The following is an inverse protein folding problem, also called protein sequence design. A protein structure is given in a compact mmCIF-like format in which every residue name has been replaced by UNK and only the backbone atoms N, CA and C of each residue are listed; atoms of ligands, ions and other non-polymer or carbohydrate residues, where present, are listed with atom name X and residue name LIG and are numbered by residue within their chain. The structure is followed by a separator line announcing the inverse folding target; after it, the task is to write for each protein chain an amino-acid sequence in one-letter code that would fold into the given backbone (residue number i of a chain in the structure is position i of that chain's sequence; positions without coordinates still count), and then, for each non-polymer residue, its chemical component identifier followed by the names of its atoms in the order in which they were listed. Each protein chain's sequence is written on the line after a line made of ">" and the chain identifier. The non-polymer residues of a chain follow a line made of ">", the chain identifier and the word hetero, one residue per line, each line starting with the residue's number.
data_IF_771071692550
#
_entry.id   IF_771071692550
#
_cell.length_a   1.000
_cell.length_b   1.000
_cell.length_c   1.000
_cell.angle_alpha   90.00
_cell.angle_beta   90.00
_cell.angle_gamma   90.00
#
_symmetry.space_group_name_H-M   'P 1'
#
loop_
_entity.id
_entity.type
_entity.pdbx_description
1 polymer ?
#
# COMPACT_ATOMS: atom_id res chain seq x y z
N UNK A 1 -16.05 12.57 -48.27
CA UNK A 1 -15.91 12.81 -46.80
C UNK A 1 -14.35 12.95 -46.48
N UNK A 2 -13.60 13.67 -47.29
CA UNK A 2 -12.32 14.61 -47.05
C UNK A 2 -12.73 15.88 -46.38
N UNK A 3 -14.07 16.54 -46.82
CA UNK A 3 -14.18 18.11 -46.47
C UNK A 3 -14.72 18.25 -44.61
N UNK A 4 -14.48 17.07 -43.95
CA UNK A 4 -15.33 16.92 -42.57
C UNK A 4 -14.06 17.37 -41.98
N UNK A 5 -13.23 16.52 -42.03
CA UNK A 5 -11.67 16.64 -41.22
C UNK A 5 -11.17 17.66 -41.79
N UNK A 6 -11.20 18.03 -43.13
CA UNK A 6 -10.50 19.58 -43.11
C UNK A 6 -11.08 20.72 -43.09
N UNK A 7 -12.07 20.58 -42.71
CA UNK A 7 -12.92 21.96 -41.99
C UNK A 7 -12.70 21.62 -40.16
N UNK A 8 -13.04 20.43 -39.76
CA UNK A 8 -11.94 20.48 -38.61
C UNK A 8 -10.85 20.62 -37.97
N UNK A 9 -9.91 20.48 -38.55
CA UNK A 9 -8.52 20.97 -38.59
C UNK A 9 -8.46 22.57 -38.28
N UNK A 10 -9.08 23.16 -39.80
CA UNK A 10 -9.06 24.78 -40.04
C UNK A 10 -9.57 25.62 -38.69
N UNK A 11 -10.46 24.85 -38.06
CA UNK A 11 -11.18 25.56 -36.96
C UNK A 11 -11.44 25.23 -35.37
N UNK A 12 -10.72 23.81 -35.23
CA UNK A 12 -10.28 23.58 -34.07
C UNK A 12 -8.94 23.10 -33.98
N UNK A 13 -8.09 23.47 -34.65
CA UNK A 13 -6.53 23.09 -34.36
C UNK A 13 -6.32 23.48 -33.13
N UNK A 14 -5.88 24.86 -33.11
CA UNK A 14 -5.49 25.42 -31.57
C UNK A 14 -6.04 24.51 -30.88
N UNK A 15 -7.50 24.55 -30.55
CA UNK A 15 -8.42 23.47 -29.61
C UNK A 15 -7.67 22.30 -28.76
N UNK A 16 -7.20 21.14 -30.01
CA UNK A 16 -6.86 20.38 -30.10
C UNK A 16 -4.89 20.13 -30.04
N UNK A 17 -4.68 21.18 -30.27
CA UNK A 17 -3.23 21.14 -30.49
C UNK A 17 -2.72 21.09 -28.51
N UNK A 18 -1.81 20.22 -28.37
CA UNK A 18 -1.44 19.86 -27.42
C UNK A 18 -0.31 19.24 -27.02
N UNK A 19 0.62 19.54 -28.43
CA UNK A 19 2.25 19.76 -28.39
C UNK A 19 3.19 20.39 -27.09
N UNK A 20 2.47 21.36 -26.49
CA UNK A 20 3.20 22.66 -25.78
C UNK A 20 2.68 22.21 -25.08
N UNK A 21 1.52 21.00 -24.15
CA UNK A 21 1.37 20.84 -22.92
C UNK A 21 2.05 19.79 -22.05
N UNK A 22 2.57 20.35 -20.93
CA UNK A 22 3.82 19.73 -20.44
C UNK A 22 3.34 19.06 -19.10
N UNK A 23 2.42 20.10 -18.36
CA UNK A 23 1.73 19.86 -17.10
C UNK A 23 1.73 18.23 -16.80
N UNK A 24 0.93 17.67 -17.32
CA UNK A 24 1.10 15.99 -16.87
C UNK A 24 2.27 15.58 -16.72
N UNK A 25 2.99 16.20 -17.59
CA UNK A 25 4.77 15.39 -17.49
C UNK A 25 5.08 15.94 -16.21
N UNK A 26 5.22 17.61 -16.01
CA UNK A 26 5.87 17.78 -15.13
C UNK A 26 5.37 17.83 -13.67
N UNK A 27 4.27 17.50 -13.83
CA UNK A 27 3.34 17.04 -12.69
C UNK A 27 3.85 15.79 -12.11
N UNK A 28 3.70 14.53 -12.65
CA UNK A 28 4.62 13.12 -12.74
C UNK A 28 5.78 12.84 -12.28
N UNK A 29 6.80 14.18 -12.90
CA UNK A 29 7.86 14.39 -12.45
C UNK A 29 8.33 14.80 -11.03
N UNK A 30 7.76 15.80 -10.85
CA UNK A 30 7.64 16.39 -9.06
C UNK A 30 7.43 15.46 -8.75
N UNK A 31 5.95 14.46 -8.58
CA UNK A 31 5.61 13.51 -7.74
C UNK A 31 6.89 12.45 -7.26
N UNK A 32 7.33 11.71 -8.88
CA UNK A 32 8.20 10.76 -8.70
C UNK A 32 9.45 11.11 -8.03
N UNK A 33 10.06 12.89 -8.24
CA UNK A 33 11.10 13.87 -7.77
C UNK A 33 11.18 13.81 -6.02
N UNK A 34 9.91 13.51 -5.52
CA UNK A 34 9.62 13.53 -4.23
C UNK A 34 10.20 12.55 -3.47
N UNK A 35 9.18 11.54 -3.83
CA UNK A 35 10.13 10.15 -3.26
C UNK A 35 11.70 9.63 -3.27
N UNK A 36 12.47 9.31 -2.02
CA UNK A 36 13.91 9.12 -1.97
C UNK A 36 14.35 8.68 -3.00
N UNK A 37 15.38 8.44 -3.07
CA UNK A 37 16.18 7.47 -4.33
C UNK A 37 16.91 6.13 -4.45
N UNK A 38 16.84 6.03 -3.31
CA UNK A 38 17.18 4.64 -2.34
C UNK A 38 16.07 4.03 -2.16
N UNK A 39 16.52 2.60 -1.97
CA UNK A 39 15.38 1.24 -1.56
C UNK A 39 14.00 0.93 -2.44
N UNK A 40 13.70 1.43 -3.57
CA UNK A 40 13.35 0.81 -4.52
C UNK A 40 11.29 1.18 -4.01
N UNK A 41 11.73 2.57 -3.72
CA UNK A 41 9.88 3.18 -3.02
C UNK A 41 9.10 2.73 -3.85
N UNK A 42 7.73 2.44 -3.05
CA UNK A 42 6.59 1.59 -3.31
C UNK A 42 5.35 3.58 -3.38
N UNK A 43 4.76 4.08 -4.05
CA UNK A 43 4.05 5.07 -3.69
C UNK A 43 2.53 4.54 -4.39
N UNK A 44 1.63 4.58 -3.43
CA UNK A 44 0.24 4.33 -3.02
C UNK A 44 -0.45 6.38 -4.00
N UNK A 45 -1.06 5.75 -4.92
CA UNK A 45 -1.94 6.68 -5.79
C UNK A 45 -3.54 6.24 -5.63
N UNK A 46 -4.66 6.65 -6.28
CA UNK A 46 -5.54 6.63 -6.40
C UNK A 46 -6.68 7.52 -7.23
N UNK A 47 -6.82 6.60 -8.28
CA UNK A 47 -7.13 7.41 -9.53
C UNK A 47 -6.85 7.25 -10.51
N UNK A 48 -6.73 8.19 -11.19
CA UNK A 48 -6.26 8.11 -12.67
C UNK A 48 -5.50 9.39 -12.85
N UNK A 49 -5.68 10.69 -12.25
CA UNK A 49 -5.43 11.47 -11.93
C UNK A 49 -4.12 12.01 -11.83
N UNK A 50 -3.90 10.99 -10.53
CA UNK A 50 -2.23 10.59 -10.06
C UNK A 50 -1.40 9.71 -10.84
N UNK A 51 -2.37 8.55 -11.00
CA UNK A 51 -1.61 7.52 -11.82
C UNK A 51 -1.06 7.64 -13.52
N UNK A 52 -1.87 8.13 -14.00
CA UNK A 52 -1.22 8.05 -15.53
C UNK A 52 -0.10 8.81 -15.67
N UNK A 53 0.03 10.47 -14.95
CA UNK A 53 1.04 11.28 -14.95
C UNK A 53 2.29 10.36 -14.90
N UNK A 54 2.32 10.00 -13.65
CA UNK A 54 3.65 8.92 -12.96
C UNK A 54 3.63 7.56 -14.17
N UNK A 55 3.25 7.08 -14.35
CA UNK A 55 2.80 5.80 -15.24
C UNK A 55 3.46 6.36 -16.83
N UNK A 56 3.08 7.78 -17.02
CA UNK A 56 3.52 8.29 -18.35
C UNK A 56 5.09 8.20 -18.31
N UNK A 57 5.52 9.03 -17.37
CA UNK A 57 6.59 9.44 -17.11
C UNK A 57 7.74 8.53 -16.96
N UNK A 58 7.47 7.29 -16.37
CA UNK A 58 8.24 6.14 -15.94
C UNK A 58 8.24 4.74 -17.68
N UNK A 59 7.23 5.11 -18.40
CA UNK A 59 7.07 4.11 -19.70
C UNK A 59 7.55 5.16 -20.73
N UNK A 60 7.70 6.22 -21.06
CA UNK A 60 7.93 7.47 -22.23
C UNK A 60 9.07 7.74 -21.71
N UNK A 61 9.32 8.36 -20.40
CA UNK A 61 10.61 9.05 -20.48
C UNK A 61 11.43 8.20 -19.43
N UNK A 62 11.66 7.28 -19.34
CA UNK A 62 12.37 6.22 -18.87
C UNK A 62 12.97 6.73 -17.30
N UNK A 63 11.98 8.16 -16.39
CA UNK A 63 12.08 8.47 -15.44
C UNK A 63 11.81 7.88 -13.79
N UNK A 64 12.54 7.80 -12.84
CA UNK A 64 12.47 6.59 -11.90
C UNK A 64 11.38 5.68 -11.93
N UNK A 65 11.75 4.44 -13.02
CA UNK A 65 11.80 3.01 -13.10
C UNK A 65 12.10 2.45 -11.99
N UNK A 66 12.67 2.65 -11.01
CA UNK A 66 12.98 2.32 -9.61
C UNK A 66 11.95 2.34 -8.50
N UNK A 67 10.87 3.28 -9.04
CA UNK A 67 9.77 3.67 -8.19
C UNK A 67 8.71 2.81 -8.61
N UNK A 68 8.19 1.69 -7.61
CA UNK A 68 6.76 1.28 -7.67
C UNK A 68 5.35 2.17 -7.82
N UNK A 69 4.56 2.54 -8.35
CA UNK A 69 3.65 3.35 -8.55
C UNK A 69 2.35 2.46 -8.26
N UNK A 70 1.51 2.30 -7.13
CA UNK A 70 0.69 1.27 -6.96
C UNK A 70 -0.45 1.69 -6.78
N UNK A 71 -1.56 1.82 -7.44
CA UNK A 71 -2.90 2.03 -7.62
C UNK A 71 -3.80 1.49 -6.65
N UNK A 72 -4.21 2.07 -5.87
CA UNK A 72 -4.90 1.32 -5.06
C UNK A 72 -6.48 1.23 -5.19
N UNK A 73 -7.18 1.53 -6.24
CA UNK A 73 -8.34 1.08 -7.01
C UNK A 73 -8.35 -0.02 -7.74
N UNK A 74 -7.01 -0.59 -8.67
CA UNK A 74 -6.45 -1.50 -9.45
C UNK A 74 -6.29 -3.23 -8.39
N UNK A 75 -5.47 -2.05 -7.06
CA UNK A 75 -5.00 -3.26 -6.35
C UNK A 75 -6.11 -3.82 -5.60
N UNK A 76 -7.58 -3.67 -6.30
CA UNK A 76 -8.87 -4.82 -5.57
C UNK A 76 -9.21 -5.94 -6.26
N UNK A 77 -8.24 -5.79 -7.73
CA UNK A 77 -8.05 -6.75 -9.16
C UNK A 77 -7.11 -7.69 -8.52
N UNK A 78 -7.33 -9.01 -8.98
CA UNK A 78 -6.51 -10.03 -9.00
C UNK A 78 -5.57 -9.83 -9.94
N UNK A 79 -5.48 -9.22 -11.49
CA UNK A 79 -4.67 -9.23 -12.34
C UNK A 79 -3.47 -7.90 -12.64
N UNK A 80 -4.11 -7.04 -11.36
CA UNK A 80 -3.19 -6.26 -11.21
C UNK A 80 -2.31 -6.40 -10.02
N UNK A 81 -2.42 -7.44 -9.00
CA UNK A 81 -1.96 -8.03 -7.49
C UNK A 81 -0.67 -8.48 -8.40
N UNK A 82 -1.17 -9.86 -9.41
CA UNK A 82 -0.49 -10.34 -10.55
C UNK A 82 1.01 -9.48 -11.21
N UNK A 83 0.87 -8.32 -11.54
CA UNK A 83 1.44 -7.22 -11.95
C UNK A 83 2.01 -6.91 -10.70
N UNK A 84 2.14 -6.86 -9.82
CA UNK A 84 2.72 -5.94 -8.63
C UNK A 84 3.80 -6.96 -8.08
N UNK A 85 3.34 -8.00 -7.73
CA UNK A 85 3.49 -9.41 -7.96
C UNK A 85 5.18 -9.57 -8.47
N UNK A 86 5.24 -8.80 -9.85
CA UNK A 86 6.82 -9.77 -10.60
C UNK A 86 7.23 -7.55 -10.66
N UNK A 87 8.77 -8.00 -10.83
CA UNK A 87 9.32 -7.06 -11.44
C UNK A 87 8.80 -5.88 -12.17
N UNK A 88 9.41 -5.16 -12.26
CA UNK A 88 8.85 -4.03 -13.48
C UNK A 88 9.77 -2.61 -13.61
N UNK A 89 10.75 -2.74 -14.76
CA UNK A 89 12.03 -1.99 -14.95
C UNK A 89 12.84 -2.65 -13.88
N UNK A 90 13.37 -1.30 -12.64
CA UNK A 90 14.55 -1.40 -11.99
C UNK A 90 13.43 -1.59 -10.51
N UNK A 91 12.53 -1.79 -10.88
CA UNK A 91 11.48 -1.85 -9.01
C UNK A 91 11.48 -3.23 -8.80
N UNK A 92 12.02 -3.88 -7.94
CA UNK A 92 11.44 -5.13 -8.00
C UNK A 92 10.00 -5.62 -7.69
N UNK A 93 9.44 -6.94 -7.37
CA UNK A 93 8.35 -6.94 -7.34
C UNK A 93 7.79 -6.45 -5.83
N UNK A 94 6.67 -6.15 -5.39
CA UNK A 94 5.97 -5.87 -3.81
C UNK A 94 6.18 -6.49 -3.37
N UNK A 95 5.94 -7.02 -1.66
CA UNK A 95 6.15 -7.64 -0.84
C UNK A 95 4.76 -8.54 -0.58
N UNK A 96 4.21 -8.74 -1.23
CA UNK A 96 2.71 -9.48 -1.29
C UNK A 96 3.44 -11.13 -1.70
N UNK A 97 3.18 -12.06 -0.12
CA UNK A 97 3.26 -13.15 -0.07
C UNK A 97 2.43 -14.09 -0.47
N UNK A 98 0.86 -13.39 -0.39
CA UNK A 98 -0.57 -14.79 -0.91
C UNK A 98 -0.45 -15.25 -2.21
N UNK A 99 -0.77 -16.38 -1.80
CA UNK A 99 -0.61 -16.88 -3.42
C UNK A 99 -1.86 -16.33 -4.24
N UNK A 100 -2.54 -17.04 -5.46
CA UNK A 100 -3.10 -16.32 -6.31
C UNK A 100 -4.56 -17.24 -6.13
N UNK A 101 -4.33 -18.60 -5.19
CA UNK A 101 -5.66 -18.50 -4.81
C UNK A 101 -6.40 -17.69 -3.16
N UNK A 102 -5.83 -16.67 -3.04
CA UNK A 102 -6.37 -15.97 -1.76
C UNK A 102 -6.68 -14.78 -2.13
N UNK A 103 -5.89 -14.33 -3.54
CA UNK A 103 -6.56 -13.31 -3.91
C UNK A 103 -6.90 -13.33 -5.46
N UNK A 104 -7.61 -14.14 -5.81
CA UNK A 104 -8.43 -14.34 -7.36
C UNK A 104 -9.49 -13.60 -6.75
N UNK A 105 -10.62 -13.01 -7.84
CA UNK A 105 -11.76 -12.68 -7.95
C UNK A 105 -12.76 -14.10 -7.19
N UNK A 106 -13.43 -12.89 -5.86
CA UNK A 106 -13.82 -14.16 -5.15
C UNK A 106 -13.41 -14.34 -3.91
N UNK A 107 -12.23 -14.17 -3.46
CA UNK A 107 -11.61 -14.29 -2.49
C UNK A 107 -10.93 -13.21 -1.73
N UNK A 108 -11.27 -12.87 -0.62
CA UNK A 108 -10.68 -11.98 -0.03
C UNK A 108 -10.84 -10.78 -0.41
N UNK A 109 -12.21 -10.17 -1.09
CA UNK A 109 -13.05 -9.02 -1.35
C UNK A 109 -13.16 -8.13 -0.09
N UNK A 110 -13.55 -8.34 1.05
CA UNK A 110 -13.42 -7.56 2.21
C UNK A 110 -13.30 -8.79 3.10
N UNK A 111 -13.18 -8.52 4.32
CA UNK A 111 -12.62 -9.03 5.26
C UNK A 111 -12.99 -8.83 6.77
N UNK A 112 -14.27 -8.88 7.34
CA UNK A 112 -14.58 -8.27 8.36
C UNK A 112 -13.52 -7.66 9.81
N UNK A 113 -14.29 -6.92 10.17
CA UNK A 113 -13.02 -6.50 11.50
C UNK A 113 -14.21 -6.80 12.74
N UNK A 114 -13.57 -7.47 13.73
CA UNK A 114 -14.97 -8.36 14.78
C UNK A 114 -14.15 -8.46 16.17
N UNK A 115 -13.70 -7.06 16.37
CA UNK A 115 -12.49 -7.04 17.59
C UNK A 115 -13.43 -7.70 19.35
N UNK A 116 -14.77 -8.02 19.26
CA UNK A 116 -15.53 -8.91 19.98
C UNK A 116 -14.93 -10.30 20.08
N UNK A 117 -14.28 -10.99 19.44
CA UNK A 117 -13.36 -12.40 19.17
C UNK A 117 -12.33 -12.29 20.14
N UNK A 118 -11.68 -10.74 20.40
CA UNK A 118 -10.53 -11.19 21.12
C UNK A 118 -10.93 -11.56 22.71
N UNK A 119 -11.51 -11.12 23.24
CA UNK A 119 -11.67 -11.65 24.77
C UNK A 119 -11.55 -13.46 24.66
N UNK A 120 -12.25 -13.84 23.98
CA UNK A 120 -11.78 -15.52 23.42
C UNK A 120 -10.40 -15.64 23.44
N UNK A 121 -10.05 -14.68 22.62
CA UNK A 121 -8.49 -15.29 22.34
C UNK A 121 -7.85 -14.90 23.73
N UNK A 122 -7.64 -14.16 23.96
CA UNK A 122 -7.22 -13.21 24.92
C UNK A 122 -7.01 -14.57 26.05
N UNK A 123 -8.16 -15.18 26.70
CA UNK A 123 -8.75 -16.17 27.57
C UNK A 123 -7.64 -17.41 26.95
N UNK A 124 -7.68 -17.46 26.11
CA UNK A 124 -7.15 -18.76 25.00
C UNK A 124 -5.58 -18.78 25.84
N UNK A 125 -5.13 -17.33 25.34
CA UNK A 125 -3.61 -17.32 25.84
C UNK A 125 -3.54 -17.63 26.94
N UNK A 126 -4.33 -17.23 27.82
CA UNK A 126 -3.80 -17.02 28.92
C UNK A 126 -3.82 -18.33 29.52
N UNK A 127 -5.11 -19.31 29.17
CA UNK A 127 -5.43 -20.77 29.86
C UNK A 127 -4.43 -21.78 29.03
N UNK A 128 -3.73 -21.18 27.70
CA UNK A 128 -3.05 -22.36 27.25
C UNK A 128 -2.18 -21.78 26.07
N UNK A 129 -1.23 -20.74 26.86
CA UNK A 129 -0.02 -20.25 26.29
C UNK A 129 0.96 -20.66 24.90
N UNK A 130 1.26 -21.92 24.88
CA UNK A 130 1.97 -22.40 24.00
C UNK A 130 0.78 -22.92 22.70
N UNK A 131 -0.07 -23.51 22.83
CA UNK A 131 -1.10 -23.78 21.92
C UNK A 131 -1.62 -22.59 21.45
N UNK A 132 -1.95 -21.98 22.09
CA UNK A 132 -2.39 -20.72 21.51
C UNK A 132 -1.48 -19.59 20.40
N UNK A 133 0.23 -19.62 20.66
CA UNK A 133 1.13 -19.68 20.00
C UNK A 133 1.31 -20.40 19.11
N UNK A 134 0.81 -21.60 18.42
CA UNK A 134 1.24 -22.32 17.55
C UNK A 134 -0.24 -21.76 16.64
N UNK A 135 -1.19 -21.93 16.78
CA UNK A 135 -2.46 -21.56 16.60
C UNK A 135 -3.29 -19.83 15.99
N UNK A 136 -1.89 -19.09 16.61
CA UNK A 136 -2.16 -17.84 16.20
C UNK A 136 -1.14 -16.60 16.42
N UNK A 137 0.01 -17.46 16.02
CA UNK A 137 1.68 -16.47 16.27
C UNK A 137 1.39 -16.21 18.02
N UNK A 138 2.31 -15.34 18.21
CA UNK A 138 3.34 -15.22 19.57
C UNK A 138 2.57 -14.00 20.14
N UNK A 139 1.78 -13.43 19.21
CA UNK A 139 1.07 -12.30 19.43
C UNK A 139 -0.09 -11.91 18.60
N UNK A 140 -1.43 -12.01 19.47
CA UNK A 140 -2.45 -12.05 18.42
C UNK A 140 -2.85 -10.86 17.94
N UNK A 141 -2.21 -9.72 18.06
CA UNK A 141 -2.39 -8.43 18.06
C UNK A 141 -1.97 -7.50 16.82
N UNK A 142 -0.30 -9.01 16.34
CA UNK A 142 0.57 -8.46 15.54
C UNK A 142 -0.29 -8.69 14.17
N UNK A 143 0.41 -7.49 13.29
CA UNK A 143 -0.13 -7.70 11.76
C UNK A 143 -0.06 -8.91 10.79
N UNK A 144 1.39 -9.25 11.20
CA UNK A 144 2.03 -10.77 10.53
C UNK A 144 1.05 -11.75 11.01
N UNK A 145 1.04 -11.72 11.78
CA UNK A 145 0.15 -12.62 12.62
C UNK A 145 -1.57 -12.64 12.54
N UNK A 146 -2.05 -11.65 12.27
CA UNK A 146 -3.69 -11.51 11.59
C UNK A 146 -3.29 -11.79 10.25
N UNK A 147 -2.59 -11.44 9.61
CA UNK A 147 -2.51 -11.96 8.27
C UNK A 147 -2.67 -13.05 7.70
N UNK A 148 -1.44 -14.02 8.66
CA UNK A 148 -1.40 -15.25 8.50
C UNK A 148 -2.01 -16.17 8.98
N UNK A 149 -2.55 -16.14 10.16
CA UNK A 149 -3.35 -16.95 11.15
C UNK A 149 -5.04 -16.59 10.85
N UNK A 150 -5.09 -15.47 10.43
CA UNK A 150 -6.87 -15.13 10.47
C UNK A 150 -7.11 -14.87 9.08
N UNK A 151 -6.65 -13.75 8.38
CA UNK A 151 -7.40 -13.40 7.05
C UNK A 151 -6.74 -14.41 6.23
N UNK A 152 -5.81 -15.19 6.33
CA UNK A 152 -5.07 -16.18 5.22
C UNK A 152 -5.71 -17.56 6.19
N UNK A 153 -6.60 -17.91 6.82
CA UNK A 153 -7.10 -19.22 7.41
C UNK A 153 -7.51 -19.77 6.83
N UNK A 154 -7.01 -21.26 6.52
CA UNK A 154 -8.00 -22.05 5.61
C UNK A 154 -9.10 -22.54 5.95
N UNK A 155 -9.03 -22.30 7.61
CA UNK A 155 -9.93 -22.61 8.37
C UNK A 155 -11.17 -21.94 8.30
N UNK A 156 -12.74 -22.30 8.03
CA UNK A 156 -14.08 -21.56 7.63
C UNK A 156 -14.27 -21.13 9.36
N UNK A 157 -14.38 -20.09 9.09
CA UNK A 157 -14.92 -18.89 9.90
C UNK A 157 -13.87 -17.91 10.67
N UNK A 158 -12.64 -18.01 10.33
CA UNK A 158 -11.41 -17.52 10.52
C UNK A 158 -11.56 -16.49 9.94
N UNK A 159 -11.52 -16.46 8.53
CA UNK A 159 -11.48 -15.36 8.03
C UNK A 159 -11.94 -14.34 8.22
N UNK A 160 -11.41 -13.36 9.02
CA UNK A 160 -11.61 -11.99 9.56
C UNK A 160 -10.36 -11.63 10.66
N UNK A 161 -11.09 -10.46 10.78
CA UNK A 161 -9.90 -9.54 11.59
C UNK A 161 -10.18 -9.18 12.57
N UNK A 162 -9.21 -10.17 14.08
CA UNK A 162 -9.94 -10.39 15.29
C UNK A 162 -9.44 -9.47 16.19
N UNK A 163 -9.18 -8.18 15.76
CA UNK A 163 -8.88 -6.90 16.57
C UNK A 163 -9.42 -5.45 15.70
N UNK A 164 -9.49 -4.50 16.77
CA UNK A 164 -9.75 -2.77 15.70
C UNK A 164 -8.35 -2.13 16.53
N UNK A 165 -7.54 -2.83 17.08
CA UNK A 165 -6.27 -2.36 17.59
C UNK A 165 -5.11 -3.01 16.62
N UNK A 166 -4.28 -3.00 15.56
CA UNK A 166 -3.18 -4.07 15.08
C UNK A 166 -2.06 -3.24 15.97
N UNK A 167 -0.85 -4.07 15.66
CA UNK A 167 0.39 -3.51 16.55
C UNK A 167 1.42 -4.22 15.37
N UNK A 168 2.61 -3.39 14.81
CA UNK A 168 3.72 -3.63 13.67
C UNK A 168 4.94 -3.74 14.93
N UNK A 169 5.22 -4.58 15.02
CA UNK A 169 6.48 -4.36 15.31
C UNK A 169 8.05 -4.10 14.46
N UNK A 170 8.76 -3.15 15.10
CA UNK A 170 9.71 -1.91 14.73
C UNK A 170 10.90 -2.61 14.53
N UNK A 171 11.45 -3.20 13.29
CA UNK A 171 13.40 -3.13 13.50
C UNK A 171 13.88 -2.11 13.19
N UNK A 172 14.13 -1.35 14.41
CA UNK A 172 14.82 0.01 14.95
C UNK A 172 15.91 -0.15 13.87
N UNK A 173 16.56 -1.25 13.97
CA UNK A 173 18.18 -1.01 12.74
C UNK A 173 17.71 -0.95 11.49
N UNK A 174 16.66 -1.56 11.26
CA UNK A 174 16.02 -1.18 9.79
C UNK A 174 15.75 0.00 9.43
N UNK A 175 14.49 0.62 10.59
CA UNK A 175 14.16 1.58 10.21
C UNK A 175 15.54 2.85 10.05
N UNK A 176 16.60 2.75 11.46
CA UNK A 176 17.54 3.83 10.82
C UNK A 176 18.25 3.88 9.51
N UNK A 177 18.59 2.49 8.83
CA UNK A 177 19.00 2.34 7.49
C UNK A 177 17.62 2.63 6.58
N UNK A 178 16.94 2.93 6.57
CA UNK A 178 15.76 2.82 5.71
C UNK A 178 15.53 4.41 4.70
N UNK A 179 17.00 4.93 5.08
CA UNK A 179 17.00 6.65 4.37
C UNK A 179 16.04 7.22 4.65
N UNK A 180 14.94 7.15 6.28
CA UNK A 180 14.05 8.16 6.12
C UNK A 180 14.74 9.27 7.06
N UNK A 181 14.20 11.11 6.86
CA UNK A 181 15.00 11.81 7.03
C UNK A 181 14.57 11.81 8.69
N UNK A 182 15.00 10.37 9.83
CA UNK A 182 14.65 10.75 11.61
C UNK A 182 16.33 11.40 11.61
N UNK A 183 16.20 12.26 12.51
CA UNK A 183 16.90 13.06 13.06
C UNK A 183 17.89 11.82 13.68
N UNK A 184 19.56 11.94 13.84
CA UNK A 184 20.05 10.91 14.80
C UNK A 184 19.86 11.10 16.23
N UNK A 185 19.56 12.33 16.49
CA UNK A 185 18.87 12.56 18.25
C UNK A 185 17.49 12.23 18.53
N UNK A 186 16.87 11.76 17.63
CA UNK A 186 15.61 11.15 17.81
C UNK A 186 15.61 9.49 17.62
N UNK A 187 17.17 8.71 16.61
CA UNK A 187 16.80 7.41 16.62
C UNK A 187 16.96 6.47 17.83
N UNK A 188 16.85 7.21 19.23
CA UNK A 188 17.18 6.76 20.90
C UNK A 188 15.36 6.21 21.34
N UNK A 189 14.78 7.26 20.31
CA UNK A 189 12.74 7.77 20.49
C UNK A 189 12.25 6.65 19.85
N UNK A 190 12.78 6.33 19.12
CA UNK A 190 12.23 5.01 17.81
C UNK A 190 11.75 4.08 18.74
N UNK A 191 10.20 3.51 18.25
CA UNK A 191 9.23 2.56 19.72
C UNK A 191 10.14 0.89 18.98
N UNK A 192 9.05 0.41 19.98
CA UNK A 192 8.87 -0.96 19.61
C UNK A 192 8.39 -1.71 18.60
N UNK A 193 7.04 -0.87 18.71
CA UNK A 193 5.75 -1.41 18.28
C UNK A 193 5.34 0.06 17.48
N UNK A 194 4.49 0.26 16.28
CA UNK A 194 3.40 1.03 16.15
C UNK A 194 2.39 0.60 15.83
N UNK A 195 1.52 0.98 16.38
CA UNK A 195 0.10 1.19 16.36
C UNK A 195 -1.20 1.55 15.12
N UNK A 196 -1.78 0.91 14.83
CA UNK A 196 -2.85 0.81 14.12
C UNK A 196 -4.53 0.74 14.22
N UNK A 197 -5.23 2.06 14.12
CA UNK A 197 -6.36 1.99 14.94
C UNK A 197 -7.07 1.38 13.89
N UNK A 198 -8.32 0.52 14.04
CA UNK A 198 -9.33 0.08 12.50
C UNK A 198 -10.44 0.68 13.45
N UNK A 199 -10.83 1.49 14.75
CA UNK A 199 -12.22 1.77 14.87
C UNK A 199 -13.13 2.19 13.96
N UNK A 200 -14.12 2.05 14.28
CA UNK A 200 -15.30 2.25 13.08
C UNK A 200 -15.38 1.51 11.56
N UNK A 201 -14.30 1.03 11.67
CA UNK A 201 -14.14 0.16 10.25
C UNK A 201 -14.57 -1.65 10.71
N UNK A 202 -15.95 -0.99 9.76
CA UNK A 202 -16.15 -2.90 9.89
C UNK A 202 -15.90 -4.09 8.95
N UNK A 203 -15.31 -3.55 8.18
CA UNK A 203 -14.72 -4.56 7.12
C UNK A 203 -13.12 -3.57 6.44
N UNK A 204 -12.13 -4.35 6.00
CA UNK A 204 -11.20 -4.26 5.09
C UNK A 204 -11.89 -4.63 4.01
N UNK A 205 -11.28 -3.73 2.61
CA UNK A 205 -11.32 -4.68 1.37
C UNK A 205 -9.62 -5.04 0.63
N UNK A 206 -9.83 -5.97 -0.06
CA UNK A 206 -8.64 -6.43 -0.63
C UNK A 206 -7.52 -5.53 -0.93
N UNK A 207 -7.58 -4.01 -1.60
CA UNK A 207 -6.41 -3.27 -1.49
C UNK A 207 -6.39 -2.57 -0.54
N UNK A 208 -7.19 -2.82 0.70
CA UNK A 208 -6.13 -2.47 1.69
C UNK A 208 -5.54 -3.51 2.56
N UNK A 209 -6.02 -5.01 2.46
CA UNK A 209 -5.32 -5.90 2.84
C UNK A 209 -4.15 -6.33 2.43
N UNK A 210 -3.80 -5.27 0.83
CA UNK A 210 -2.73 -5.49 0.19
C UNK A 210 -1.80 -4.97 0.47
N UNK A 211 -2.63 -3.32 1.00
CA UNK A 211 -1.53 -2.59 1.75
C UNK A 211 -0.95 -2.64 3.17
N UNK A 212 -1.86 -3.37 3.77
CA UNK A 212 -1.58 -4.03 4.87
C UNK A 212 -0.65 -4.90 5.09
N UNK A 213 -0.77 -5.84 3.68
CA UNK A 213 0.54 -7.06 3.36
C UNK A 213 1.76 -6.54 3.22
N UNK A 214 1.61 -5.15 2.10
CA UNK A 214 3.19 -5.07 1.99
C UNK A 214 3.56 -3.92 3.14
N UNK A 215 3.00 -3.19 3.61
CA UNK A 215 3.76 -2.98 5.13
C UNK A 215 4.34 -3.78 5.97
N UNK A 216 3.62 -4.83 6.29
CA UNK A 216 3.98 -5.92 6.98
C UNK A 216 5.46 -6.81 6.55
N UNK A 217 5.29 -6.64 5.28
CA UNK A 217 6.18 -7.56 4.77
C UNK A 217 7.40 -6.12 3.99
N UNK A 218 7.65 -5.30 3.83
CA UNK A 218 8.63 -4.05 3.27
C UNK A 218 9.86 -4.27 4.44
N UNK A 219 9.87 -4.94 5.72
CA UNK A 219 10.37 -4.85 6.88
C UNK A 219 10.99 -3.25 7.14
N UNK A 220 11.13 -1.96 6.44
CA UNK A 220 10.95 -0.89 7.13
C UNK A 220 12.73 -0.47 5.82
N UNK A 221 12.91 -1.94 4.94
CA UNK A 221 13.74 -0.83 3.83
C UNK A 221 13.22 -0.38 2.53
N UNK A 222 12.32 -0.64 2.46
CA UNK A 222 11.17 -0.83 1.11
C UNK A 222 10.20 0.53 1.73
N UNK A 223 10.67 1.93 1.26
CA UNK A 223 9.52 2.72 1.90
C UNK A 223 8.39 2.98 1.32
N UNK A 224 7.24 3.31 2.18
CA UNK A 224 6.06 3.45 1.44
C UNK A 224 5.60 4.71 1.93
N UNK A 225 4.97 5.48 0.46
CA UNK A 225 4.55 6.74 0.35
C UNK A 225 3.09 6.60 -0.19
N UNK A 226 2.36 7.80 0.43
CA UNK A 226 1.39 8.07 0.37
C UNK A 226 1.11 9.29 -0.71
N UNK A 227 0.39 9.33 -2.06
CA UNK A 227 0.11 10.16 -2.85
C UNK A 227 -0.64 10.88 -2.36
N UNK A 228 -0.05 12.76 -2.21
CA UNK A 228 -1.10 13.35 -1.46
C UNK A 228 -2.45 13.69 -1.78
N UNK A 229 -2.98 13.61 -3.00
CA UNK A 229 -4.31 13.12 -3.72
C UNK A 229 -5.26 12.07 -3.10
N UNK A 230 -4.50 11.21 -2.86
CA UNK A 230 -5.39 9.75 -1.91
C UNK A 230 -5.77 10.30 -0.60
N UNK A 231 -7.47 10.11 -0.88
CA UNK A 231 -8.21 10.89 0.13
C UNK A 231 -7.91 9.95 2.13
N UNK A 232 -8.06 10.54 2.68
CA UNK A 232 -7.90 10.21 4.38
C UNK A 232 -8.74 8.92 4.39
N UNK A 233 -9.63 8.46 3.72
CA UNK A 233 -9.99 7.69 3.85
C UNK A 233 -9.84 5.97 3.58
N UNK A 234 -8.38 6.18 2.49
CA UNK A 234 -7.63 4.83 2.32
C UNK A 234 -6.22 4.88 3.13
N UNK A 235 -6.17 6.19 4.20
CA UNK A 235 -4.91 6.27 4.73
C UNK A 235 -4.91 4.99 5.80
N UNK A 236 -5.90 4.21 5.83
CA UNK A 236 -5.67 2.91 7.29
C UNK A 236 -5.43 3.44 8.69
N UNK A 237 -6.15 4.78 8.63
CA UNK A 237 -6.00 5.60 9.98
C UNK A 237 -4.44 6.10 10.42
N UNK A 238 -3.62 5.52 9.22
CA UNK A 238 -1.97 5.87 9.46
C UNK A 238 -1.48 7.37 9.73
N UNK A 239 -2.52 8.62 9.38
CA UNK A 239 -2.25 10.18 9.31
C UNK A 239 -1.05 9.94 10.43
N UNK A 240 -1.35 9.89 11.61
CA UNK A 240 -0.05 10.34 12.54
C UNK A 240 0.87 9.59 12.30
N UNK A 241 0.97 8.36 11.80
CA UNK A 241 2.61 8.03 11.54
C UNK A 241 3.18 8.77 10.26
N UNK A 242 2.81 9.44 9.39
CA UNK A 242 2.88 9.76 8.00
C UNK A 242 3.86 11.21 8.19
N UNK A 243 4.76 11.23 7.48
CA UNK A 243 5.69 12.51 7.13
C UNK A 243 5.48 12.94 6.04
N UNK A 244 5.08 14.47 5.61
CA UNK A 244 5.02 14.78 4.88
C UNK A 244 6.38 14.89 4.07
N UNK A 245 6.71 14.44 2.90
CA UNK A 245 8.00 14.71 1.83
C UNK A 245 7.28 15.60 0.76
N UNK A 246 7.14 16.95 0.23
CA UNK A 246 7.12 17.46 -0.50
C UNK A 246 5.41 16.75 -1.31
N UNK A 247 5.18 16.28 -2.71
CA UNK A 247 3.79 15.49 -2.86
C UNK A 247 3.69 14.62 -2.21
N UNK A 248 3.88 13.92 -1.41
CA UNK A 248 3.96 12.65 -0.91
C UNK A 248 4.28 12.48 0.89
#
# INVERSE_FOLDING_TARGET
>A
CLFVPIQMVSQTWDDHDRSNRYVARDFGQNYLSTVQEEGNPIIFTNGDNDTFPLWYNQETEGFRTDVRVCNLSYLQTDWYIDQMKRQAYDSPAVPIEWSRLEYVQGHNEGVAVRPEVMESINNFYKQNPEEAAKEFGDNPYELKNILKYWVRSPKEGLQLIPTDSIVIKLDKEAVKRSGMMIPDSLHGEIPDYMSISLKGKRMLYKSELMMLEMLANTNWERPLYMAITVGSDNHLNLGNNFMQEGLA
#
